data_IF_845548260041
#
_entry.id   IF_845548260041
#
_cell.length_a   1.000
_cell.length_b   1.000
_cell.length_c   1.000
_cell.angle_alpha   90.00
_cell.angle_beta   90.00
_cell.angle_gamma   90.00
#
_symmetry.space_group_name_H-M   'P 1'
#
loop_
_entity.id
_entity.type
_entity.pdbx_description
1 polymer ?
#
# COMPACT_ATOMS: atom_id res chain seq x y z
N UNK A 1 16.58 6.59 -14.92
CA UNK A 1 15.60 7.11 -13.56
C UNK A 1 14.48 6.41 -13.77
N UNK A 2 14.18 5.21 -13.19
CA UNK A 2 13.15 4.57 -12.61
C UNK A 2 12.06 5.09 -11.82
N UNK A 3 10.79 5.24 -12.18
CA UNK A 3 9.75 5.76 -11.06
C UNK A 3 8.62 4.34 -10.58
N UNK A 4 8.56 4.71 -9.57
CA UNK A 4 7.70 3.57 -8.78
C UNK A 4 6.08 4.63 -8.19
N UNK A 5 5.01 3.95 -8.40
CA UNK A 5 3.60 4.60 -7.79
C UNK A 5 3.41 3.52 -7.21
N UNK A 6 3.59 3.37 -6.27
CA UNK A 6 2.73 2.58 -4.79
C UNK A 6 1.84 3.45 -4.57
N UNK A 7 0.87 2.24 -4.82
CA UNK A 7 -1.07 2.33 -4.63
C UNK A 7 -1.19 1.13 -3.72
N UNK A 8 -2.28 1.91 -2.54
CA UNK A 8 -2.56 0.96 -1.56
C UNK A 8 -3.95 0.32 -2.34
N UNK A 9 -4.33 -1.23 -1.94
CA UNK A 9 -5.41 -1.62 -2.50
C UNK A 9 -6.83 -0.86 -1.88
N UNK A 10 -7.84 -1.41 -2.92
CA UNK A 10 -8.87 -0.87 -3.07
C UNK A 10 -9.99 -1.55 -1.63
N UNK A 11 -10.78 -0.68 -0.58
CA UNK A 11 -11.50 -1.35 0.23
C UNK A 11 -11.77 -2.81 0.21
N UNK A 12 -11.62 -3.41 1.45
CA UNK A 12 -12.42 -4.51 1.57
C UNK A 12 -13.23 -4.39 3.23
N UNK A 13 -13.99 -5.99 3.29
CA UNK A 13 -14.71 -5.66 4.53
C UNK A 13 -14.24 -5.33 5.93
N UNK A 14 -13.18 -6.14 5.91
CA UNK A 14 -12.10 -5.77 7.24
C UNK A 14 -11.50 -4.08 7.56
N UNK A 15 -11.40 -3.56 6.42
CA UNK A 15 -11.22 -2.01 6.06
C UNK A 15 -12.44 -1.34 6.52
N UNK A 16 -13.58 -1.59 6.12
CA UNK A 16 -14.85 -1.10 6.28
C UNK A 16 -15.43 -1.29 7.74
N UNK A 17 -14.35 -2.55 8.38
CA UNK A 17 -15.12 -2.80 10.03
C UNK A 17 -13.97 -2.51 10.77
N UNK A 18 -12.76 -1.63 10.22
CA UNK A 18 -11.60 -1.10 11.23
C UNK A 18 -11.00 -2.33 11.60
N UNK A 19 -10.70 -3.41 10.87
CA UNK A 19 -9.91 -4.61 11.68
C UNK A 19 -8.65 -4.99 11.01
N UNK A 20 -7.39 -5.35 11.59
CA UNK A 20 -6.51 -5.83 11.16
C UNK A 20 -6.47 -6.91 10.35
N UNK A 21 -5.71 -6.31 8.88
CA UNK A 21 -5.68 -7.66 8.27
C UNK A 21 -4.67 -8.55 8.02
N UNK A 22 -3.36 -7.61 7.77
CA UNK A 22 -1.94 -8.52 7.49
C UNK A 22 -2.35 -9.57 6.67
N UNK A 23 -1.79 -10.79 6.52
CA UNK A 23 -1.62 -11.63 5.56
C UNK A 23 -2.47 -12.40 5.54
N UNK A 24 -3.78 -12.28 6.20
CA UNK A 24 -4.97 -12.71 5.94
C UNK A 24 -5.73 -12.20 4.62
N UNK A 25 -6.13 -13.25 4.02
CA UNK A 25 -6.77 -12.74 2.62
C UNK A 25 -8.10 -12.58 2.16
N UNK A 26 -8.59 -11.15 2.46
CA UNK A 26 -9.89 -10.68 2.29
C UNK A 26 -10.08 -9.76 1.22
N UNK A 27 -11.09 -10.26 0.33
CA UNK A 27 -11.34 -9.48 -0.86
C UNK A 27 -11.46 -8.27 -0.72
N UNK A 28 -11.29 -7.95 -2.34
CA UNK A 28 -12.34 -6.13 -2.29
C UNK A 28 -13.37 -6.05 -2.30
N UNK A 29 -14.62 -5.64 -1.18
CA UNK A 29 -16.08 -5.02 -1.69
C UNK A 29 -16.12 -4.61 -2.79
N UNK A 30 -17.49 -4.29 -3.11
CA UNK A 30 -17.84 -3.25 -4.15
C UNK A 30 -17.47 -2.20 -4.45
N UNK A 31 -17.42 -1.69 -3.12
CA UNK A 31 -16.59 -0.09 -3.06
C UNK A 31 -15.10 -0.04 -3.44
N UNK A 32 -14.17 -0.89 -3.20
CA UNK A 32 -12.84 -1.03 -3.19
C UNK A 32 -12.60 -1.34 -5.07
N UNK A 33 -14.02 -2.24 -5.21
CA UNK A 33 -14.04 -2.37 -7.11
C UNK A 33 -13.84 -0.95 -7.49
N UNK A 34 -14.93 -0.08 -7.04
CA UNK A 34 -15.29 1.17 -7.76
C UNK A 34 -13.90 2.10 -7.47
N UNK A 35 -13.29 1.96 -6.39
CA UNK A 35 -11.73 2.94 -6.18
C UNK A 35 -11.23 2.68 -6.88
N UNK A 36 -10.97 0.88 -7.33
CA UNK A 36 -9.77 0.24 -8.29
C UNK A 36 -10.28 1.23 -10.10
N UNK A 37 -11.23 1.07 -10.33
CA UNK A 37 -12.14 1.40 -11.24
C UNK A 37 -11.97 3.15 -11.51
N UNK A 38 -11.83 4.31 -10.89
CA UNK A 38 -11.84 5.22 -10.72
C UNK A 38 -10.29 5.29 -10.72
N UNK A 39 -9.31 4.96 -10.04
CA UNK A 39 -8.09 5.40 -10.25
C UNK A 39 -7.40 4.85 -11.53
N UNK A 40 -8.14 3.74 -11.82
CA UNK A 40 -7.68 3.06 -13.33
C UNK A 40 -7.95 4.22 -14.39
N UNK A 41 -9.12 4.93 -14.27
CA UNK A 41 -9.32 5.97 -14.81
C UNK A 41 -8.42 7.48 -15.22
N UNK A 42 -8.03 7.51 -13.65
CA UNK A 42 -7.27 8.60 -13.56
C UNK A 42 -5.21 7.95 -13.94
N UNK A 43 -4.92 6.76 -13.84
CA UNK A 43 -3.79 6.54 -14.41
C UNK A 43 -3.97 6.71 -16.04
N UNK A 44 -4.90 6.21 -16.68
CA UNK A 44 -4.90 6.56 -17.98
C UNK A 44 -4.14 7.28 -18.89
N UNK A 45 -4.47 8.34 -17.98
CA UNK A 45 -3.71 9.70 -18.51
C UNK A 45 -2.50 9.71 -18.72
N UNK A 46 -1.93 8.53 -18.01
CA UNK A 46 -0.18 8.37 -18.18
C UNK A 46 -0.10 7.29 -18.75
N UNK A 47 1.09 6.98 -19.04
CA UNK A 47 1.78 5.98 -19.62
C UNK A 47 2.36 4.61 -18.54
N UNK A 48 2.55 3.87 -18.65
CA UNK A 48 3.50 2.83 -17.68
C UNK A 48 3.72 1.75 -18.21
N UNK A 49 4.85 1.13 -17.85
CA UNK A 49 5.96 0.30 -18.39
C UNK A 49 5.21 -1.37 -17.86
N UNK A 50 5.19 -0.89 -16.98
CA UNK A 50 4.90 -2.40 -15.71
C UNK A 50 3.76 -2.29 -14.42
N UNK A 51 3.14 -2.67 -14.50
CA UNK A 51 1.96 -3.39 -12.96
C UNK A 51 2.73 -4.42 -12.37
N UNK A 52 2.96 -4.30 -11.53
CA UNK A 52 3.17 -5.60 -10.03
C UNK A 52 2.25 -5.37 -9.08
N UNK A 53 2.26 -6.51 -8.58
CA UNK A 53 1.06 -6.40 -7.23
C UNK A 53 1.88 -7.23 -6.24
N UNK A 54 1.48 -6.95 -5.01
CA UNK A 54 0.94 -8.10 -4.14
C UNK A 54 0.53 -9.56 -4.67
N UNK A 55 0.87 -10.54 -3.70
CA UNK A 55 0.05 -12.08 -4.05
C UNK A 55 -1.16 -11.95 -3.27
N UNK A 56 -1.53 -11.23 -2.28
CA UNK A 56 -2.99 -11.25 -1.66
C UNK A 56 -4.29 -10.59 -2.40
N UNK A 57 -5.45 -11.40 -2.90
CA UNK A 57 -6.46 -11.28 -3.33
C UNK A 57 -6.76 -9.76 -3.95
N UNK A 58 -7.20 -8.58 -3.04
CA UNK A 58 -7.40 -7.65 -2.85
C UNK A 58 -5.78 -6.81 -3.52
N UNK A 59 -5.11 -6.64 -3.65
CA UNK A 59 -4.13 -5.96 -3.99
C UNK A 59 -4.25 -6.54 -5.82
N UNK A 60 -3.94 -7.71 -5.84
CA UNK A 60 -4.08 -8.32 -7.20
C UNK A 60 -5.67 -7.96 -7.90
N UNK A 61 -6.70 -8.31 -7.25
CA UNK A 61 -8.17 -7.81 -8.17
C UNK A 61 -7.96 -6.15 -8.51
N UNK A 62 -7.22 -5.29 -7.53
CA UNK A 62 -7.09 -3.84 -7.48
C UNK A 62 -6.10 -3.75 -8.82
N UNK A 63 -5.31 -4.58 -8.68
CA UNK A 63 -3.75 -4.00 -10.04
C UNK A 63 -4.85 -4.76 -11.08
N UNK A 64 -5.36 -6.25 -11.48
CA UNK A 64 -5.91 -6.25 -12.53
C UNK A 64 -7.10 -5.34 -12.89
N UNK A 65 -7.95 -4.56 -12.19
CA UNK A 65 -8.76 -3.48 -12.84
C UNK A 65 -8.16 -2.71 -13.40
N UNK A 66 -6.65 -1.71 -12.49
CA UNK A 66 -5.96 -0.53 -12.93
C UNK A 66 -5.92 -1.21 -14.30
N UNK A 67 -4.73 -2.22 -14.42
CA UNK A 67 -4.17 -3.06 -15.99
C UNK A 67 -5.06 -2.66 -17.07
N UNK A 68 -6.44 -3.70 -16.82
CA UNK A 68 -7.54 -3.23 -18.13
C UNK A 68 -7.74 -1.90 -18.20
N UNK A 69 -7.70 -1.01 -17.35
CA UNK A 69 -8.21 0.67 -17.57
C UNK A 69 -7.05 0.86 -18.56
N UNK A 70 -6.35 0.33 -18.04
CA UNK A 70 -4.62 0.97 -19.36
C UNK A 70 -4.61 0.14 -20.37
N UNK A 71 -4.64 -0.85 -20.36
CA UNK A 71 -5.02 -1.65 -21.71
C UNK A 71 -3.56 -2.59 -21.65
N UNK A 72 -3.44 -2.64 -20.36
CA UNK A 72 -1.96 -3.41 -19.72
C UNK A 72 -1.98 -5.08 -19.96
N UNK A 73 -0.76 -5.63 -19.73
CA UNK A 73 -1.10 -6.79 -19.76
C UNK A 73 -1.22 -7.35 -18.12
N UNK A 74 -1.60 -8.63 -17.73
CA UNK A 74 -2.59 -9.05 -16.69
C UNK A 74 -0.53 -8.33 -15.43
N UNK A 75 -1.16 -8.03 -14.26
CA UNK A 75 -0.07 -7.57 -13.24
C UNK A 75 1.35 -8.86 -12.83
N UNK A 76 2.40 -8.51 -12.85
CA UNK A 76 3.27 -9.72 -12.14
C UNK A 76 3.05 -10.04 -10.70
N UNK A 77 2.66 -10.89 -10.10
CA UNK A 77 2.68 -10.91 -8.81
C UNK A 77 4.05 -10.91 -7.77
N UNK A 78 4.52 -10.36 -7.00
CA UNK A 78 5.42 -10.78 -6.38
C UNK A 78 5.28 -10.67 -4.96
N UNK A 79 5.94 -11.67 -4.21
CA UNK A 79 5.73 -12.01 -2.93
C UNK A 79 6.23 -10.85 -2.19
N UNK A 80 7.38 -10.61 -2.13
CA UNK A 80 7.99 -9.59 -1.11
C UNK A 80 7.42 -7.92 -1.08
N UNK A 81 5.89 -7.79 -1.92
CA UNK A 81 5.26 -6.89 -1.82
C UNK A 81 4.09 -7.46 -0.85
N UNK A 82 3.75 -8.87 0.06
CA UNK A 82 2.87 -9.40 0.86
C UNK A 82 2.79 -7.93 2.19
N UNK A 83 1.76 -7.88 2.87
CA UNK A 83 1.23 -7.41 4.04
C UNK A 83 2.22 -7.52 5.15
N UNK A 84 2.26 -6.58 5.82
CA UNK A 84 2.93 -6.95 7.19
C UNK A 84 2.29 -8.01 8.20
N UNK A 85 2.78 -8.80 8.52
CA UNK A 85 1.90 -9.95 9.09
C UNK A 85 2.28 -9.31 10.84
N UNK A 86 0.69 -9.37 10.83
CA UNK A 86 0.26 -8.87 12.22
C UNK A 86 0.22 -10.05 13.54
N UNK A 87 0.35 -11.20 12.83
CA UNK A 87 0.28 -12.57 13.72
C UNK A 87 -0.90 -12.78 14.48
N UNK A 88 -1.28 -13.13 15.70
CA UNK A 88 -2.41 -13.45 16.14
C UNK A 88 -3.31 -12.09 16.62
N UNK A 89 -2.72 -10.70 16.38
CA UNK A 89 -3.69 -9.78 15.99
C UNK A 89 -4.14 -9.51 14.63
N UNK A 90 -4.23 -10.67 13.79
CA UNK A 90 -5.06 -10.35 12.36
C UNK A 90 -6.90 -10.67 13.03
N UNK A 91 -7.64 -9.93 11.89
CA UNK A 91 -9.19 -9.77 12.14
C UNK A 91 -9.86 -9.02 13.97
N UNK A 92 -8.98 -8.63 14.50
CA UNK A 92 -9.14 -7.66 15.69
C UNK A 92 -9.42 -6.15 15.23
N UNK A 93 -10.51 -5.58 16.11
CA UNK A 93 -10.33 -4.27 16.31
C UNK A 93 -9.72 -3.76 17.06
N UNK A 94 -8.88 -1.96 17.21
CA UNK A 94 -8.33 -1.63 17.99
C UNK A 94 -8.72 -2.02 19.31
N UNK A 95 -9.87 -1.62 19.56
CA UNK A 95 -10.54 -2.28 21.22
C UNK A 95 -9.89 -3.77 21.71
N UNK A 96 -10.13 -4.61 20.81
CA UNK A 96 -9.70 -5.94 20.63
C UNK A 96 -8.50 -6.32 21.22
N UNK A 97 -7.57 -5.71 20.10
CA UNK A 97 -6.20 -5.36 20.33
C UNK A 97 -5.87 -4.66 21.11
N UNK A 98 -5.94 -3.56 21.67
CA UNK A 98 -5.64 -3.04 23.37
C UNK A 98 -6.38 -3.71 24.53
N UNK A 99 -7.38 -4.60 24.65
CA UNK A 99 -7.68 -5.88 25.49
C UNK A 99 -6.65 -6.82 25.28
N UNK A 100 -6.56 -7.21 24.91
CA UNK A 100 -5.82 -8.93 24.18
C UNK A 100 -4.19 -8.37 24.43
N UNK A 101 -3.82 -7.12 24.18
CA UNK A 101 -2.15 -7.09 24.02
C UNK A 101 -2.17 -5.62 24.47
N UNK A 102 -2.10 -5.29 25.40
CA UNK A 102 -1.78 -3.76 26.38
C UNK A 102 -0.55 -3.71 25.91
N UNK A 103 -0.77 -2.39 26.06
CA UNK A 103 1.10 -1.55 25.95
C UNK A 103 2.27 -2.15 26.17
N UNK A 104 3.09 -2.62 25.54
CA UNK A 104 4.50 -3.41 25.91
C UNK A 104 4.09 -4.39 25.76
N UNK A 105 2.71 -5.42 26.08
CA UNK A 105 3.28 -6.49 25.46
C UNK A 105 3.04 -6.93 23.98
N UNK A 106 3.92 -8.07 24.13
CA UNK A 106 4.64 -8.68 22.28
C UNK A 106 3.27 -9.46 21.52
N UNK A 107 2.87 -9.42 20.44
CA UNK A 107 2.23 -10.10 19.80
C UNK A 107 2.22 -11.16 18.63
N UNK A 108 2.32 -12.69 19.37
CA UNK A 108 2.79 -13.20 18.64
C UNK A 108 2.81 -13.89 17.41
N UNK A 109 3.94 -13.35 16.44
CA UNK A 109 3.84 -13.86 15.09
C UNK A 109 3.85 -12.53 14.21
N UNK A 110 4.00 -11.32 15.03
CA UNK A 110 4.10 -10.16 14.34
C UNK A 110 5.16 -10.20 14.03
N UNK A 111 5.16 -9.28 12.31
CA UNK A 111 6.58 -9.07 11.19
C UNK A 111 7.35 -7.63 12.06
N UNK A 112 8.85 -7.79 11.86
CA UNK A 112 9.08 -6.59 12.30
C UNK A 112 9.28 -5.40 11.07
N UNK A 113 8.93 -3.77 11.76
CA UNK A 113 8.45 -2.72 10.51
C UNK A 113 9.83 -3.14 9.78
N UNK A 114 11.27 -2.84 10.18
CA UNK A 114 12.38 -2.98 9.53
C UNK A 114 12.06 -4.11 8.68
N UNK A 115 11.78 -5.20 9.29
CA UNK A 115 11.73 -6.60 8.06
C UNK A 115 11.12 -6.05 6.85
N UNK A 116 10.09 -5.39 7.40
CA UNK A 116 9.16 -4.98 6.07
C UNK A 116 9.81 -4.58 5.08
N UNK A 117 10.55 -3.29 5.71
CA UNK A 117 11.20 -2.16 4.82
C UNK A 117 12.29 -2.44 4.32
N UNK A 118 12.67 -3.63 4.77
CA UNK A 118 13.99 -4.24 3.69
C UNK A 118 13.81 -5.32 2.93
N UNK A 119 12.89 -5.97 3.20
CA UNK A 119 12.06 -6.90 1.91
C UNK A 119 11.72 -5.86 0.79
N UNK A 120 10.72 -5.11 1.31
CA UNK A 120 10.09 -3.99 0.07
C UNK A 120 11.43 -3.05 -0.60
N UNK A 121 12.27 -2.40 0.48
CA UNK A 121 13.36 -1.44 -0.90
C UNK A 121 13.91 -2.42 -1.58
N UNK A 122 14.39 -3.73 -0.78
CA UNK A 122 14.96 -4.81 -1.56
C UNK A 122 14.29 -4.88 -3.30
N UNK A 123 12.87 -5.12 -3.08
CA UNK A 123 12.25 -5.64 -4.43
C UNK A 123 12.35 -4.28 -5.30
N UNK A 124 12.15 -2.90 -4.78
CA UNK A 124 12.26 -2.30 -5.43
C UNK A 124 13.37 -1.57 -6.44
N UNK A 125 14.76 -2.00 -5.72
CA UNK A 125 16.02 -1.99 -6.15
C UNK A 125 16.27 -2.89 -7.00
N UNK A 126 15.64 -4.18 -6.78
CA UNK A 126 16.05 -5.32 -7.70
C UNK A 126 15.11 -4.57 -9.15
N UNK A 127 13.08 -4.05 -8.98
CA UNK A 127 12.50 -3.92 -10.45
C UNK A 127 13.35 -2.87 -11.23
N UNK A 128 14.18 -1.81 -10.12
CA UNK A 128 14.69 -0.59 -10.63
C UNK A 128 15.83 -0.86 -11.85
N UNK A 129 16.47 -2.23 -11.19
CA UNK A 129 17.79 -2.91 -12.33
C UNK A 129 17.22 -3.35 -12.92
N UNK A 130 16.11 -4.40 -12.99
CA UNK A 130 15.46 -4.94 -14.70
C UNK A 130 15.35 -4.02 -15.21
N UNK A 131 14.26 -3.14 -14.79
CA UNK A 131 13.32 -2.36 -16.25
C UNK A 131 13.78 -0.95 -15.47
N UNK A 132 15.22 -0.59 -16.35
CA UNK A 132 16.09 1.42 -15.97
C UNK A 132 14.66 1.89 -17.04
N UNK A 133 14.74 2.80 -16.53
CA UNK A 133 13.73 4.13 -16.47
C UNK A 133 12.40 3.93 -17.41
N UNK A 134 12.27 2.96 -16.23
CA UNK A 134 10.38 2.69 -16.04
C UNK A 134 9.70 2.95 -15.19
N UNK A 135 8.05 3.32 -16.02
CA UNK A 135 7.78 3.81 -14.72
C UNK A 135 6.42 2.50 -14.69
N UNK A 136 6.61 2.52 -13.01
CA UNK A 136 5.92 1.06 -12.79
C UNK A 136 5.09 1.33 -11.73
N UNK A 137 3.51 0.88 -11.78
CA UNK A 137 2.66 0.87 -10.52
C UNK A 137 3.18 -0.29 -9.68
N UNK A 138 3.05 0.23 -8.79
CA UNK A 138 3.18 -1.09 -7.60
C UNK A 138 1.91 -1.18 -6.45
N UNK A 139 0.64 -2.43 -6.55
CA UNK A 139 -0.36 -2.17 -5.68
C UNK A 139 0.25 -3.10 -4.47
N UNK A 140 0.15 -2.70 -3.57
CA UNK A 140 0.12 -3.10 -2.16
C UNK A 140 -0.61 -3.20 -0.89
N UNK A 141 -0.12 -2.58 0.21
CA UNK A 141 -0.28 -2.53 0.99
C UNK A 141 -0.19 -1.27 2.04
N UNK A 142 -0.79 -0.78 3.27
CA UNK A 142 -0.61 0.35 4.23
C UNK A 142 0.91 0.14 4.70
N UNK A 143 1.14 -0.69 5.12
CA UNK A 143 2.26 -0.80 6.37
C UNK A 143 3.52 -1.05 5.15
N UNK A 144 3.33 -1.63 3.88
CA UNK A 144 3.96 -1.57 3.22
C UNK A 144 4.60 -0.39 2.27
N UNK A 145 3.40 0.07 2.43
CA UNK A 145 3.89 1.88 1.71
C UNK A 145 4.47 2.85 2.56
N UNK A 146 4.28 2.07 3.94
CA UNK A 146 4.15 3.05 5.30
C UNK A 146 5.92 2.91 5.15
N UNK A 147 5.79 1.97 5.15
CA UNK A 147 7.89 1.35 5.05
C UNK A 147 8.62 2.11 4.19
N UNK A 148 8.15 2.14 2.93
CA UNK A 148 8.94 2.74 2.31
C UNK A 148 9.00 4.60 2.38
N UNK A 149 8.24 4.73 2.40
CA UNK A 149 8.10 6.87 2.86
C UNK A 149 8.62 6.62 3.83
N UNK A 150 8.57 5.83 4.92
CA UNK A 150 9.75 6.16 6.20
C UNK A 150 11.45 5.91 5.68
N UNK A 151 11.36 4.89 4.72
CA UNK A 151 12.58 4.58 4.21
C UNK A 151 13.52 5.98 3.44
N UNK A 152 12.11 6.57 2.67
CA UNK A 152 12.88 7.67 1.48
C UNK A 152 12.40 9.20 2.35
N UNK A 153 11.95 9.02 3.04
CA UNK A 153 11.38 10.80 3.97
C UNK A 153 11.33 10.40 5.61
N UNK A 154 12.00 9.82 6.81
CA UNK A 154 12.04 9.56 7.87
C UNK A 154 11.50 10.90 8.68
N UNK A 155 10.25 10.76 9.22
CA UNK A 155 9.32 11.37 10.07
C UNK A 155 8.65 12.74 8.94
N UNK A 156 9.04 12.59 8.15
CA UNK A 156 8.25 13.60 7.46
C UNK A 156 6.62 13.64 6.93
N UNK A 157 6.21 12.07 7.02
CA UNK A 157 4.59 12.18 6.79
C UNK A 157 4.27 10.82 7.86
N UNK A 158 3.13 11.37 8.72
CA UNK A 158 2.48 10.41 9.38
C UNK A 158 0.48 10.23 8.84
N UNK A 159 0.88 11.14 7.76
CA UNK A 159 -0.86 11.32 7.10
C UNK A 159 -0.78 9.63 7.15
N UNK A 160 -2.48 9.33 7.19
CA UNK A 160 -3.20 8.23 7.01
C UNK A 160 -3.09 7.79 5.19
N UNK A 161 -2.40 6.90 5.26
CA UNK A 161 -2.42 6.03 3.73
C UNK A 161 -3.66 5.59 3.06
N UNK A 162 -4.50 6.20 2.75
CA UNK A 162 -5.82 5.38 2.07
C UNK A 162 -6.10 4.74 1.33
N UNK A 163 -7.04 4.09 0.58
CA UNK A 163 -7.52 2.90 0.04
C UNK A 163 -7.16 3.37 -1.46
N UNK A 164 -6.75 3.17 -2.47
CA UNK A 164 -6.27 3.63 -3.90
C UNK A 164 -5.45 5.02 -3.49
N UNK A 165 -4.97 5.48 -3.01
CA UNK A 165 -3.99 6.23 -2.49
C UNK A 165 -2.84 5.98 -3.81
N UNK A 166 -2.47 6.82 -3.75
CA UNK A 166 -0.53 7.04 -4.89
C UNK A 166 0.15 7.55 -4.34
N UNK A 167 1.48 6.83 -4.08
CA UNK A 167 2.60 7.70 -3.56
C UNK A 167 3.71 7.60 -4.64
N UNK A 168 4.58 8.64 -5.12
CA UNK A 168 5.10 8.54 -6.31
C UNK A 168 6.72 8.51 -5.42
N UNK A 169 7.83 7.88 -6.63
CA UNK A 169 9.11 7.71 -5.78
C UNK A 169 9.80 7.63 -6.97
N UNK A 170 11.01 8.20 -7.01
CA UNK A 170 12.07 7.92 -8.10
C UNK A 170 13.20 7.32 -7.45
N UNK A 171 13.80 6.26 -8.73
CA UNK A 171 14.90 5.32 -7.64
C UNK A 171 16.00 5.96 -9.20
N UNK A 172 17.46 6.37 -8.53
CA UNK A 172 18.38 7.01 -9.26
C UNK A 172 19.53 6.75 -8.34
N UNK A 173 20.64 6.23 -9.57
CA UNK A 173 21.81 6.13 -8.67
C UNK A 173 21.99 4.86 -7.64
N UNK A 174 20.91 4.02 -7.23
CA UNK A 174 20.67 3.01 -6.02
C UNK A 174 19.85 3.56 -5.11
N UNK A 175 19.55 4.95 -5.47
CA UNK A 175 19.17 5.44 -4.10
C UNK A 175 17.54 5.68 -3.95
N UNK A 176 16.91 5.36 -3.44
CA UNK A 176 15.12 5.56 -3.92
C UNK A 176 14.61 6.98 -2.59
N UNK A 177 13.91 8.01 -3.15
CA UNK A 177 13.92 9.44 -3.01
C UNK A 177 11.86 9.40 -2.94
N UNK A 178 11.25 9.40 -2.39
CA UNK A 178 10.11 9.95 -2.00
C UNK A 178 9.73 11.30 -3.34
N UNK A 179 9.15 11.51 -4.04
CA UNK A 179 8.44 12.55 -5.03
C UNK A 179 7.17 13.08 -4.45
N UNK A 180 6.61 12.57 -4.48
CA UNK A 180 4.98 12.60 -3.54
C UNK A 180 4.38 12.00 -2.47
N UNK A 181 3.93 12.37 -1.42
CA UNK A 181 3.47 11.43 -0.58
C UNK A 181 1.76 11.89 -0.73
N UNK A 182 0.66 11.03 -1.10
CA UNK A 182 -0.54 11.22 -1.64
C UNK A 182 -0.98 11.69 -3.14
N UNK A 183 0.17 11.51 -3.94
CA UNK A 183 0.05 12.02 -5.07
C UNK A 183 -1.13 12.18 -5.88
N UNK A 184 -1.63 13.21 -6.49
CA UNK A 184 -2.91 13.36 -7.16
C UNK A 184 -3.38 13.23 -8.06
N UNK A 185 -1.99 12.41 -9.12
CA UNK A 185 -2.26 12.20 -10.37
C UNK A 185 -2.74 13.27 -11.31
N UNK A 186 -2.75 14.27 -11.26
CA UNK A 186 -4.07 15.54 -11.62
C UNK A 186 -5.07 16.06 -10.51
N UNK A 187 -5.48 16.97 -10.12
CA UNK A 187 -6.44 17.89 -9.46
C UNK A 187 -7.38 17.15 -9.10
N UNK A 188 -8.28 15.95 -9.67
CA UNK A 188 -9.92 15.11 -9.25
C UNK A 188 -9.55 13.96 -8.31
N UNK A 189 -8.51 13.81 -7.68
CA UNK A 189 -8.46 12.95 -6.61
C UNK A 189 -9.38 13.63 -5.29
N UNK A 190 -9.60 14.60 -5.11
CA UNK A 190 -10.13 15.42 -4.31
C UNK A 190 -11.86 14.87 -3.99
N UNK A 191 -12.32 14.74 -5.38
CA UNK A 191 -13.91 14.58 -5.10
C UNK A 191 -14.07 12.84 -5.29
N UNK A 192 -13.52 12.21 -5.24
CA UNK A 192 -13.75 10.74 -4.44
C UNK A 192 -13.03 10.53 -2.69
N UNK A 193 -12.62 11.47 -2.02
CA UNK A 193 -12.56 11.50 -0.79
C UNK A 193 -13.73 11.99 -0.21
N UNK A 194 -14.73 11.19 -0.08
CA UNK A 194 -15.90 11.04 0.74
C UNK A 194 -15.35 11.25 1.98
N UNK A 195 -15.82 12.31 2.64
CA UNK A 195 -15.91 12.75 3.90
C UNK A 195 -15.96 12.04 4.89
N UNK A 196 -15.08 11.17 5.55
CA UNK A 196 -15.09 10.36 7.19
C UNK A 196 -13.96 9.24 6.66
N UNK A 197 -13.33 8.73 5.74
CA UNK A 197 -12.68 6.79 5.91
C UNK A 197 -11.56 7.59 6.26
N UNK A 198 -10.99 7.98 7.51
CA UNK A 198 -9.33 7.78 7.80
C UNK A 198 -9.62 5.92 8.14
N UNK A 199 -9.15 5.52 7.02
CA UNK A 199 -8.67 4.03 6.78
C UNK A 199 -7.99 3.67 7.84
N UNK A 200 -7.02 3.81 8.72
CA UNK A 200 -5.73 3.75 9.07
C UNK A 200 -6.30 2.00 10.17
N UNK A 201 -5.06 1.42 9.85
CA UNK A 201 -5.07 0.11 10.38
C UNK A 201 -5.22 0.15 12.26
N UNK A 202 -5.75 -0.06 12.77
CA UNK A 202 -5.78 0.11 14.48
C UNK A 202 -4.16 0.18 15.15
N UNK A 203 -3.67 -0.79 14.33
CA UNK A 203 -2.46 -1.53 14.75
C UNK A 203 -1.37 -0.42 14.50
N UNK A 204 -0.89 -0.24 13.19
CA UNK A 204 -0.05 1.47 12.52
C UNK A 204 -0.56 2.45 13.47
N UNK A 205 -1.85 2.77 13.50
CA UNK A 205 -2.28 3.97 13.86
C UNK A 205 -2.16 3.97 15.66
N UNK A 206 -1.86 2.97 16.35
CA UNK A 206 -0.96 2.69 17.80
C UNK A 206 0.24 2.88 18.07
N UNK A 207 0.94 2.03 16.97
CA UNK A 207 2.37 2.47 17.03
C UNK A 207 3.05 4.13 16.26
N UNK A 208 2.35 4.62 15.47
CA UNK A 208 2.64 6.19 14.94
C UNK A 208 2.64 6.98 16.57
N UNK A 209 1.41 6.76 17.23
CA UNK A 209 1.08 8.10 18.50
C UNK A 209 2.41 7.40 19.82
N UNK A 210 3.39 6.66 19.28
CA UNK A 210 4.51 6.64 20.54
C UNK A 210 5.71 7.14 19.63
N UNK A 211 5.65 7.79 18.74
CA UNK A 211 7.18 8.17 18.14
C UNK A 211 7.43 9.75 19.04
#
# INVERSE_FOLDING_TARGET
>A
MTRFFLVRHGETEWNRLRKIQGVSDIPLNDTGRAQAAALGDILSKHSFDLIVSSPLSRAQETARIVAAKLGMPAPLAIHDLIERNYGEAEGSSGAELDTRYPAGVEIPGREDRADVAKRVVRTLHDLAIRHPDADIVVVAHGAVIRSVVEYAAPGEYSEPITNCSVHSFSHVAGELALVAFDDPMEVLSHELADEEFVDQNPAEARESSRG
#
